data_IF_550245132040
#
_entry.id   IF_550245132040
#
_cell.length_a   1.000
_cell.length_b   1.000
_cell.length_c   1.000
_cell.angle_alpha   90.00
_cell.angle_beta   90.00
_cell.angle_gamma   90.00
#
_symmetry.space_group_name_H-M   'P 1'
#
loop_
_entity.id
_entity.type
_entity.pdbx_description
1 polymer ?
#
# COMPACT_ATOMS: atom_id res chain seq x y z
N UNK A 1 -13.67 -16.61 -5.00
CA UNK A 1 -14.05 -17.35 -4.80
C UNK A 1 -14.64 -18.73 -4.97
N UNK A 2 -14.70 -19.36 -5.87
CA UNK A 2 -14.70 -20.54 -5.98
C UNK A 2 -13.63 -21.96 -5.31
N UNK A 3 -12.91 -21.51 -5.38
CA UNK A 3 -11.16 -22.30 -4.92
C UNK A 3 -11.57 -22.55 -3.55
N UNK A 4 -12.32 -21.47 -2.47
CA UNK A 4 -12.49 -21.96 -1.02
C UNK A 4 -13.19 -22.70 -0.92
N UNK A 5 -12.95 -23.88 0.40
CA UNK A 5 -13.94 -24.95 1.08
C UNK A 5 -15.02 -23.79 1.49
N UNK A 6 -15.93 -24.79 1.64
CA UNK A 6 -17.42 -23.92 2.28
C UNK A 6 -17.44 -23.58 3.58
N UNK A 7 -17.24 -22.88 3.93
CA UNK A 7 -17.23 -21.55 5.34
C UNK A 7 -15.54 -21.28 5.16
N UNK A 8 -14.31 -21.34 4.23
CA UNK A 8 -13.25 -20.71 4.41
C UNK A 8 -13.55 -19.17 4.05
N UNK A 9 -12.56 -18.70 4.83
CA UNK A 9 -12.46 -17.17 4.84
C UNK A 9 -11.29 -16.75 3.88
N UNK A 10 -11.40 -15.49 3.51
CA UNK A 10 -10.09 -14.35 2.78
C UNK A 10 -10.39 -13.65 3.86
N UNK A 11 -8.36 -13.38 3.90
CA UNK A 11 -7.91 -11.91 4.12
C UNK A 11 -6.96 -11.41 3.67
N UNK A 12 -6.83 -9.83 2.89
CA UNK A 12 -6.04 -9.42 2.09
C UNK A 12 -5.50 -8.23 2.66
N UNK A 13 -4.27 -8.31 2.79
CA UNK A 13 -3.88 -6.58 2.77
C UNK A 13 -3.25 -6.08 1.53
N UNK A 14 -4.00 -4.65 0.83
CA UNK A 14 -3.74 -4.46 -0.48
C UNK A 14 -2.94 -2.96 -0.27
N UNK A 15 -2.44 -2.52 -1.17
CA UNK A 15 -2.22 -1.15 -1.42
C UNK A 15 -3.67 -0.24 -2.14
N UNK A 16 -4.32 0.47 -1.40
CA UNK A 16 -5.73 1.43 -2.19
C UNK A 16 -4.97 2.77 -2.35
N UNK A 17 -5.67 3.41 -2.98
CA UNK A 17 -5.76 4.64 -3.44
C UNK A 17 -7.06 5.38 -2.05
N UNK A 18 -6.93 6.84 -2.12
CA UNK A 18 -7.27 7.57 -1.17
C UNK A 18 -8.96 7.79 -2.06
N UNK A 19 -10.11 7.90 -1.56
CA UNK A 19 -11.91 8.44 -2.06
C UNK A 19 -11.86 9.38 -2.94
N UNK A 20 -10.88 10.54 -2.51
CA UNK A 20 -10.68 12.11 -3.89
C UNK A 20 -9.49 11.75 -4.20
N UNK A 21 -9.20 12.53 -5.39
CA UNK A 21 -7.81 12.93 -5.61
C UNK A 21 -7.52 14.02 -4.66
N UNK A 22 -5.83 14.00 -4.03
CA UNK A 22 -5.58 15.06 -3.37
C UNK A 22 -5.23 16.62 -3.74
N UNK A 23 -5.81 17.51 -2.87
CA UNK A 23 -6.22 18.73 -3.09
C UNK A 23 -5.08 19.38 -3.79
N UNK A 24 -3.65 19.07 -3.33
CA UNK A 24 -2.34 19.56 -4.05
C UNK A 24 -2.20 18.80 -5.33
N UNK A 25 -2.16 19.46 -6.49
CA UNK A 25 -2.44 19.06 -7.86
C UNK A 25 -1.23 18.34 -8.10
N UNK A 26 0.04 19.13 -7.59
CA UNK A 26 1.70 18.58 -7.61
C UNK A 26 1.55 16.86 -7.02
N UNK A 27 1.43 17.05 -5.17
CA UNK A 27 1.14 15.70 -5.04
C UNK A 27 0.42 14.78 -5.65
N UNK A 28 -0.85 15.03 -6.49
CA UNK A 28 -1.84 14.06 -7.01
C UNK A 28 -0.99 13.59 -8.37
N UNK A 29 -0.13 14.77 -8.98
CA UNK A 29 0.87 14.23 -10.15
C UNK A 29 1.79 13.75 -9.97
N UNK A 30 2.49 13.62 -9.06
CA UNK A 30 3.69 12.72 -8.15
C UNK A 30 3.30 11.24 -8.14
N UNK A 31 1.78 11.22 -7.24
CA UNK A 31 1.33 9.79 -6.62
C UNK A 31 0.64 8.88 -7.99
N UNK A 32 0.16 9.71 -9.11
CA UNK A 32 -0.36 8.99 -10.60
C UNK A 32 1.00 8.41 -10.87
N UNK A 33 1.94 9.31 -11.13
CA UNK A 33 3.54 9.61 -12.08
C UNK A 33 4.00 7.87 -11.29
N UNK A 34 3.94 7.76 -9.95
CA UNK A 34 4.41 6.12 -9.11
C UNK A 34 3.55 5.29 -9.27
N UNK A 35 2.17 5.92 -9.80
CA UNK A 35 1.14 4.28 -9.71
C UNK A 35 1.68 4.11 -10.64
N UNK A 36 1.71 4.64 -11.77
CA UNK A 36 2.03 4.17 -12.87
C UNK A 36 3.37 3.69 -13.42
N UNK A 37 4.91 3.89 -12.40
CA UNK A 37 5.67 3.25 -13.21
C UNK A 37 5.53 1.97 -12.31
N UNK A 38 5.37 2.07 -11.39
CA UNK A 38 4.58 0.47 -10.49
C UNK A 38 3.77 -0.08 -11.06
N UNK A 39 3.22 0.04 -12.65
CA UNK A 39 2.06 -0.47 -13.12
C UNK A 39 1.03 -0.85 -12.57
N UNK A 40 0.71 0.09 -11.17
CA UNK A 40 -0.35 -0.66 -9.97
C UNK A 40 -1.91 -0.15 -10.66
N UNK A 41 -2.61 -0.48 -10.61
CA UNK A 41 -3.92 -0.83 -10.53
C UNK A 41 -4.73 -0.47 -9.13
N UNK A 42 -4.88 0.45 -8.34
CA UNK A 42 -5.44 0.97 -7.30
C UNK A 42 -6.66 1.37 -7.16
N UNK A 43 -7.51 0.40 -6.44
CA UNK A 43 -9.11 0.89 -6.16
C UNK A 43 -9.39 1.48 -4.53
N UNK A 44 -10.09 1.88 -4.66
CA UNK A 44 -10.63 2.68 -3.34
C UNK A 44 -11.21 1.18 -2.88
N UNK A 45 -10.63 1.59 -1.00
CA UNK A 45 -11.14 0.42 -0.15
C UNK A 45 -12.47 -0.14 -0.36
N UNK A 46 -13.42 0.82 -0.43
CA UNK A 46 -15.10 0.47 -0.63
C UNK A 46 -15.24 0.21 -2.40
N UNK A 47 -14.09 0.49 -3.31
CA UNK A 47 -14.34 -0.51 -4.35
C UNK A 47 -13.80 -1.93 -4.47
N UNK A 48 -12.83 -1.74 -3.66
CA UNK A 48 -12.08 -3.55 -3.65
C UNK A 48 -13.10 -4.37 -2.84
N UNK A 49 -13.69 -3.79 -1.82
CA UNK A 49 -14.94 -4.56 -1.05
C UNK A 49 -15.96 -5.07 -1.87
N UNK A 50 -16.70 -4.10 -2.46
CA UNK A 50 -17.76 -4.42 -3.73
C UNK A 50 -16.92 -5.24 -4.57
N UNK A 51 -15.95 -5.30 -5.72
CA UNK A 51 -15.18 -6.24 -6.20
C UNK A 51 -15.42 -7.60 -5.27
N UNK A 52 -14.82 -7.64 -4.21
CA UNK A 52 -14.97 -9.00 -3.50
C UNK A 52 -16.58 -9.37 -3.68
N UNK A 53 -17.45 -8.68 -3.00
CA UNK A 53 -18.95 -8.94 -2.62
C UNK A 53 -19.47 -9.29 -4.11
N UNK A 54 -19.09 -8.92 -5.20
CA UNK A 54 -19.47 -8.88 -7.23
C UNK A 54 -18.90 -10.19 -7.04
N UNK A 55 -17.86 -10.77 -6.76
CA UNK A 55 -17.33 -12.28 -6.78
C UNK A 55 -18.20 -13.48 -6.00
N UNK A 56 -18.78 -13.23 -5.32
CA UNK A 56 -19.70 -13.64 -4.17
C UNK A 56 -19.29 -14.23 -3.30
N UNK A 57 -18.11 -13.54 -2.27
CA UNK A 57 -18.15 -13.26 -0.95
C UNK A 57 -18.92 -12.87 -0.24
N UNK A 58 -19.16 -13.44 0.99
CA UNK A 58 -20.11 -12.60 1.74
C UNK A 58 -19.48 -12.20 3.27
N UNK A 59 -20.09 -11.45 3.85
CA UNK A 59 -19.82 -11.03 5.35
C UNK A 59 -18.05 -10.04 4.74
N UNK A 60 -17.87 -9.39 3.81
CA UNK A 60 -17.06 -8.60 3.76
C UNK A 60 -16.79 -7.43 4.38
N UNK A 61 -15.56 -7.22 5.04
CA UNK A 61 -15.42 -6.42 5.70
C UNK A 61 -14.05 -5.05 5.22
N UNK A 62 -14.24 -4.33 4.28
CA UNK A 62 -13.08 -3.72 4.12
C UNK A 62 -13.14 -3.05 5.10
N UNK A 63 -11.66 -2.28 5.52
CA UNK A 63 -11.06 -1.66 6.22
C UNK A 63 -10.06 -0.66 5.90
N UNK A 64 -10.11 0.63 6.09
CA UNK A 64 -8.70 1.59 6.13
C UNK A 64 -8.20 1.09 7.35
N UNK A 65 -7.27 1.44 7.12
CA UNK A 65 -6.13 0.65 8.04
C UNK A 65 -4.62 1.56 7.84
N UNK A 66 -4.83 2.37 6.69
CA UNK A 66 -3.55 3.35 6.54
C UNK A 66 -3.30 4.40 7.68
N UNK A 67 -3.80 4.64 9.14
CA UNK A 67 -2.96 4.82 10.02
C UNK A 67 -1.71 4.16 10.81
N UNK A 68 -2.14 3.23 10.28
CA UNK A 68 -1.54 1.76 11.21
C UNK A 68 -0.42 1.61 10.07
N UNK A 69 -0.75 1.55 8.54
CA UNK A 69 0.41 1.55 7.65
C UNK A 69 1.31 3.11 7.90
N UNK A 70 0.67 3.69 8.18
CA UNK A 70 1.65 5.04 8.55
C UNK A 70 2.52 5.06 9.84
N UNK A 71 1.93 4.47 10.57
CA UNK A 71 2.53 4.26 11.97
C UNK A 71 4.10 3.15 11.67
N UNK A 72 3.98 2.04 10.65
CA UNK A 72 4.86 1.28 10.45
C UNK A 72 5.92 1.63 9.75
N UNK A 73 5.72 2.55 8.82
CA UNK A 73 6.27 3.21 7.61
C UNK A 73 6.93 4.08 8.60
N UNK A 74 6.49 4.68 9.38
CA UNK A 74 7.60 5.38 10.48
C UNK A 74 8.90 5.57 11.01
N UNK A 75 8.05 4.04 12.04
CA UNK A 75 8.84 3.43 12.79
C UNK A 75 10.27 2.28 11.79
N UNK A 76 9.90 2.42 10.75
CA UNK A 76 10.97 1.62 9.79
C UNK A 76 11.76 2.58 9.52
N UNK A 77 11.56 3.67 9.04
CA UNK A 77 11.99 5.03 8.47
C UNK A 77 13.32 5.39 9.68
N UNK A 78 12.93 4.96 10.58
CA UNK A 78 13.61 5.41 11.80
C UNK A 78 14.63 4.40 12.41
N UNK A 79 14.12 2.69 11.91
CA UNK A 79 15.32 1.99 12.55
C UNK A 79 16.13 1.83 11.21
N UNK A 80 15.62 2.03 10.46
CA UNK A 80 16.61 2.03 8.91
C UNK A 80 17.80 2.65 8.65
N UNK A 81 17.39 4.03 9.08
CA UNK A 81 18.12 5.53 9.13
C UNK A 81 19.05 5.04 10.10
N UNK A 82 19.44 4.57 10.75
CA UNK A 82 20.56 4.14 12.04
C UNK A 82 21.38 3.25 11.67
N UNK A 83 21.57 2.48 10.25
CA UNK A 83 21.57 1.69 9.66
C UNK A 83 22.64 1.92 8.25
N UNK A 84 22.43 3.19 8.29
CA UNK A 84 23.01 3.90 6.84
C UNK A 84 24.46 3.49 6.62
N UNK A 85 25.48 3.28 7.59
CA UNK A 85 27.06 3.17 7.27
C UNK A 85 26.93 1.49 6.91
N UNK A 86 26.02 0.31 7.85
CA UNK A 86 26.06 -0.67 7.23
C UNK A 86 25.39 -1.02 5.93
N UNK A 87 24.06 -0.56 5.60
CA UNK A 87 23.66 -0.73 4.27
C UNK A 87 24.57 -0.27 3.29
N UNK A 88 25.64 0.87 3.40
CA UNK A 88 25.78 1.54 1.96
C UNK A 88 27.08 0.99 1.74
N UNK A 89 27.32 -0.07 3.18
CA UNK A 89 28.83 -0.86 3.04
C UNK A 89 28.25 -1.92 2.08
N UNK A 90 27.38 -2.74 2.07
CA UNK A 90 26.46 -3.60 1.26
C UNK A 90 25.77 -3.10 0.03
N UNK A 91 25.50 -2.05 0.30
CA UNK A 91 24.83 -1.46 -1.16
C UNK A 91 25.17 -0.01 -1.61
N UNK A 92 24.83 0.97 -1.96
CA UNK A 92 25.53 2.37 -2.12
C UNK A 92 24.27 3.00 -1.81
N UNK A 93 25.22 4.40 -1.57
CA UNK A 93 24.68 5.63 -1.00
C UNK A 93 23.01 5.94 -1.78
N UNK A 94 22.99 6.29 -3.00
CA UNK A 94 22.13 6.49 -3.84
C UNK A 94 20.91 4.97 -3.55
N UNK A 95 21.43 4.10 -3.44
CA UNK A 95 20.11 2.60 -2.74
C UNK A 95 19.43 3.25 -1.13
N UNK A 96 20.30 3.79 -0.66
CA UNK A 96 19.87 4.49 0.63
C UNK A 96 19.15 5.44 0.65
N UNK A 97 19.54 6.54 0.12
CA UNK A 97 18.69 7.64 -0.19
C UNK A 97 16.97 7.52 -1.54
N UNK A 98 17.26 6.60 -2.13
CA UNK A 98 15.78 5.68 -2.78
C UNK A 98 15.13 5.49 -1.68
N UNK A 99 15.58 4.78 -0.55
CA UNK A 99 14.59 4.32 0.38
C UNK A 99 14.15 5.32 1.53
N UNK A 100 14.77 6.48 1.98
CA UNK A 100 14.63 7.23 2.95
C UNK A 100 14.03 8.71 2.19
N UNK A 101 13.99 9.26 1.09
CA UNK A 101 13.45 10.10 0.04
C UNK A 101 11.76 10.20 0.46
#
# INVERSE_FOLDING_TARGET
>A
FKWLKPGGRVLISDYCRGDTAHADAAVQSEFDAYVASRGYTLLTVANYGKALSDAGFTDVVPANVTDLFVSCLKREIELFSKSKDEFVAEFTEKDYDYIVS
#
